data_IF_879373166368
#
_entry.id   IF_879373166368
#
_cell.length_a   1.000
_cell.length_b   1.000
_cell.length_c   1.000
_cell.angle_alpha   90.00
_cell.angle_beta   90.00
_cell.angle_gamma   90.00
#
_symmetry.space_group_name_H-M   'P 1'
#
loop_
_entity.id
_entity.type
_entity.pdbx_description
1 polymer ?
#
# COMPACT_ATOMS: atom_id res chain seq x y z
N UNK A 1 4.85 35.98 -5.54
CA UNK A 1 6.25 35.48 -4.66
C UNK A 1 6.39 35.10 -3.54
N UNK A 2 5.04 34.10 -3.34
CA UNK A 2 4.31 33.98 -2.53
C UNK A 2 5.17 32.88 -1.29
N UNK A 3 5.56 33.12 0.09
CA UNK A 3 6.13 32.36 1.42
C UNK A 3 6.12 30.88 1.32
N UNK A 4 7.39 30.50 1.48
CA UNK A 4 7.29 29.12 1.15
C UNK A 4 7.47 29.10 3.03
N UNK A 5 5.94 28.58 3.58
CA UNK A 5 5.21 27.72 3.97
C UNK A 5 6.27 26.89 4.62
N UNK A 6 6.43 26.22 6.08
CA UNK A 6 7.58 25.51 5.95
C UNK A 6 7.16 24.06 5.58
N UNK A 7 8.56 23.06 5.89
CA UNK A 7 8.45 21.84 5.20
C UNK A 7 7.11 21.05 5.82
N UNK A 8 6.18 20.33 4.21
CA UNK A 8 5.54 19.61 5.31
C UNK A 8 5.66 18.64 6.35
N UNK A 9 6.88 17.52 6.67
CA UNK A 9 7.19 17.67 7.14
C UNK A 9 7.30 17.63 8.93
N UNK A 10 7.32 18.96 9.06
CA UNK A 10 7.50 19.78 9.66
C UNK A 10 6.42 20.06 10.68
N UNK A 11 5.39 20.14 10.00
CA UNK A 11 3.56 20.84 10.44
C UNK A 11 2.73 19.46 10.31
N UNK A 12 3.23 17.86 9.56
CA UNK A 12 2.34 17.20 9.81
C UNK A 12 2.84 16.14 9.86
N UNK A 13 2.67 14.93 10.54
CA UNK A 13 3.12 13.31 10.87
C UNK A 13 3.85 12.82 9.17
N UNK A 14 4.80 12.65 8.73
CA UNK A 14 4.93 12.16 7.54
C UNK A 14 5.95 10.54 7.49
N UNK A 15 4.78 9.59 7.92
CA UNK A 15 4.36 7.79 7.99
C UNK A 15 5.33 7.88 6.43
N UNK A 16 6.79 7.15 6.44
CA UNK A 16 7.40 6.43 5.32
C UNK A 16 7.44 4.49 5.68
N UNK A 17 6.92 4.27 4.21
CA UNK A 17 6.95 2.99 4.26
C UNK A 17 8.82 2.55 3.97
N UNK A 18 9.39 1.28 3.34
CA UNK A 18 10.54 0.99 3.18
C UNK A 18 10.35 0.64 1.54
N UNK A 19 11.15 1.18 0.40
CA UNK A 19 11.25 0.69 -0.78
C UNK A 19 12.43 0.11 -1.00
N UNK A 20 12.41 -0.13 -2.29
CA UNK A 20 14.06 -0.74 -3.17
C UNK A 20 15.21 0.49 -3.10
N UNK A 21 14.74 1.46 -3.13
CA UNK A 21 15.92 3.00 -3.24
C UNK A 21 16.55 3.24 -2.04
N UNK A 22 16.01 2.46 -0.89
CA UNK A 22 16.23 2.46 0.78
C UNK A 22 17.58 1.62 0.76
N UNK A 23 17.55 0.34 -0.12
CA UNK A 23 18.46 -0.06 0.16
C UNK A 23 19.43 -0.75 -1.09
N UNK A 24 19.29 0.63 -2.16
CA UNK A 24 19.60 0.33 -3.57
C UNK A 24 21.20 1.38 -3.71
N UNK A 25 22.01 1.29 -4.42
CA UNK A 25 22.96 2.32 -4.98
C UNK A 25 23.15 2.81 -5.92
N UNK A 26 21.91 3.31 -6.50
CA UNK A 26 21.64 3.86 -8.17
C UNK A 26 22.24 5.20 -8.71
N UNK A 27 22.91 5.94 -7.61
CA UNK A 27 23.59 7.52 -8.16
C UNK A 27 25.34 7.11 -8.41
N UNK A 28 26.11 7.70 -9.27
CA UNK A 28 27.43 7.63 -9.25
C UNK A 28 28.43 7.58 -8.14
N UNK A 29 27.56 8.88 -7.19
CA UNK A 29 28.06 9.57 -6.05
C UNK A 29 28.06 8.40 -4.84
N UNK A 30 26.85 7.64 -5.48
CA UNK A 30 26.66 6.74 -3.99
C UNK A 30 28.10 5.50 -4.61
N UNK A 31 28.23 5.33 -5.57
CA UNK A 31 29.03 4.23 -5.98
C UNK A 31 30.24 4.79 -6.02
N UNK A 32 31.06 5.63 -6.00
CA UNK A 32 32.24 6.29 -5.77
C UNK A 32 32.92 6.09 -4.14
N UNK A 33 32.22 5.86 -3.30
CA UNK A 33 31.89 5.43 -2.07
C UNK A 33 31.92 4.51 -1.46
N UNK A 34 32.86 4.08 -0.68
CA UNK A 34 32.58 2.63 -0.25
C UNK A 34 31.69 3.30 1.55
N UNK A 35 31.82 3.57 1.89
CA UNK A 35 30.80 4.49 3.12
C UNK A 35 29.60 4.70 2.67
N UNK A 36 29.25 5.38 1.59
CA UNK A 36 28.14 5.80 1.60
C UNK A 36 27.16 4.15 0.67
N UNK A 37 28.00 3.60 0.15
CA UNK A 37 27.50 1.94 -0.82
C UNK A 37 27.22 1.35 0.69
N UNK A 38 27.83 1.22 1.77
CA UNK A 38 27.48 0.39 3.09
C UNK A 38 26.23 0.93 4.06
N UNK A 39 26.15 2.16 3.68
CA UNK A 39 24.98 2.84 4.66
C UNK A 39 23.98 2.25 3.84
N UNK A 40 23.83 2.82 2.62
CA UNK A 40 22.63 2.44 2.18
C UNK A 40 22.42 0.89 1.66
N UNK A 41 23.44 0.36 1.75
CA UNK A 41 22.97 -1.71 1.41
C UNK A 41 22.34 -2.01 2.60
N UNK A 42 22.07 -1.93 3.57
CA UNK A 42 21.71 -2.51 4.49
C UNK A 42 20.49 -1.02 5.29
N UNK A 43 19.56 -0.38 4.64
CA UNK A 43 18.88 0.08 5.44
C UNK A 43 19.12 1.15 6.02
N UNK A 44 20.64 1.77 6.57
CA UNK A 44 20.93 2.13 7.70
C UNK A 44 20.27 3.48 7.47
N UNK A 45 20.62 4.50 6.29
CA UNK A 45 20.26 5.22 6.10
C UNK A 45 18.74 5.61 6.15
N UNK A 46 17.51 5.10 5.44
CA UNK A 46 16.39 5.21 5.75
C UNK A 46 16.02 5.11 7.47
N UNK A 47 16.82 3.97 8.32
CA UNK A 47 16.42 3.66 9.49
C UNK A 47 17.22 4.40 10.78
N UNK A 48 18.03 5.17 10.14
CA UNK A 48 18.54 6.55 10.85
C UNK A 48 18.00 7.96 10.59
N UNK A 49 17.24 8.53 9.31
CA UNK A 49 16.56 9.27 8.78
C UNK A 49 15.00 9.75 9.54
N UNK A 50 14.26 8.80 9.55
CA UNK A 50 12.86 8.36 9.87
C UNK A 50 12.68 7.76 11.56
N UNK A 51 11.60 8.06 12.00
CA UNK A 51 11.24 7.83 13.01
C UNK A 51 9.56 7.67 12.94
N UNK A 52 9.36 6.26 12.67
CA UNK A 52 8.31 5.24 13.10
C UNK A 52 8.17 4.64 14.14
N UNK A 53 6.76 4.34 14.59
CA UNK A 53 6.23 3.92 15.87
C UNK A 53 6.74 2.59 16.15
N UNK A 54 7.12 1.72 15.43
CA UNK A 54 7.42 0.16 15.28
C UNK A 54 7.48 -0.27 17.28
N UNK A 55 8.30 0.56 18.20
CA UNK A 55 8.76 0.19 19.26
C UNK A 55 7.07 -0.08 20.14
N UNK A 56 6.08 0.92 19.40
CA UNK A 56 5.23 0.98 20.51
C UNK A 56 4.32 0.14 19.85
N UNK A 57 4.25 -0.66 19.11
CA UNK A 57 3.70 -1.49 18.63
C UNK A 57 4.63 -2.81 18.31
N UNK A 58 5.27 -3.71 18.92
CA UNK A 58 6.12 -4.38 18.90
C UNK A 58 6.97 -4.76 17.24
N UNK A 59 6.77 -3.36 16.06
CA UNK A 59 7.48 -3.60 14.82
C UNK A 59 9.00 -3.59 15.19
N UNK A 60 9.37 -3.29 13.83
CA UNK A 60 11.03 -3.50 13.72
C UNK A 60 11.33 -2.11 13.38
N UNK A 61 12.52 -1.45 13.67
CA UNK A 61 13.12 -0.13 12.86
C UNK A 61 11.29 0.68 12.26
N UNK A 62 12.12 1.49 10.92
CA UNK A 62 11.56 1.87 9.97
C UNK A 62 10.65 0.71 9.09
N UNK A 63 11.00 -0.51 8.98
CA UNK A 63 10.86 -1.34 7.93
C UNK A 63 9.32 -2.28 8.42
N UNK A 64 8.68 -2.31 9.35
CA UNK A 64 7.55 -2.72 9.36
C UNK A 64 6.51 -2.10 10.75
N UNK A 65 5.90 -1.59 10.69
CA UNK A 65 4.59 -1.02 11.98
C UNK A 65 3.55 -0.76 11.66
N UNK A 66 2.52 -0.06 12.53
CA UNK A 66 1.46 0.42 12.23
C UNK A 66 1.07 1.89 12.90
N UNK A 67 -0.13 2.40 12.81
CA UNK A 67 -0.46 3.05 13.82
C UNK A 67 -1.96 3.43 13.46
N UNK A 68 -3.08 3.97 14.02
CA UNK A 68 -4.43 4.63 13.69
C UNK A 68 -4.08 5.98 14.14
N UNK A 69 -5.06 6.54 12.56
CA UNK A 69 -5.13 7.93 12.27
C UNK A 69 -7.22 7.96 12.16
N UNK A 70 -7.71 8.31 13.09
CA UNK A 70 -9.14 8.34 12.82
C UNK A 70 -9.95 7.24 13.06
N UNK A 71 -10.65 6.90 12.05
CA UNK A 71 -11.43 5.85 11.58
C UNK A 71 -10.21 5.01 10.66
N UNK A 72 -9.13 4.81 10.83
CA UNK A 72 -8.22 4.06 10.10
C UNK A 72 -7.15 3.71 10.69
N UNK A 73 -6.51 2.47 10.60
CA UNK A 73 -5.65 1.42 10.88
C UNK A 73 -4.96 1.48 10.05
N UNK A 74 -3.58 1.62 9.94
CA UNK A 74 -2.54 1.00 8.88
C UNK A 74 -1.58 0.25 9.43
N UNK A 75 -1.39 -0.33 8.54
CA UNK A 75 -0.25 -1.54 8.47
C UNK A 75 0.72 -1.12 7.30
N UNK A 76 2.20 -0.70 7.52
CA UNK A 76 3.34 -0.53 7.24
C UNK A 76 4.12 -1.61 6.91
N UNK A 77 4.45 -2.46 5.99
CA UNK A 77 5.30 -4.04 5.95
C UNK A 77 6.24 -3.57 4.43
N UNK A 78 7.41 -4.11 4.73
CA UNK A 78 8.19 -4.36 4.00
C UNK A 78 8.16 -5.55 2.71
N UNK A 79 7.78 -4.86 1.82
CA UNK A 79 7.87 -5.69 0.32
C UNK A 79 9.36 -6.20 0.09
N UNK A 80 10.45 -5.62 0.58
CA UNK A 80 11.36 -5.73 0.26
C UNK A 80 12.54 -7.16 0.76
N UNK A 81 12.42 -7.25 2.18
CA UNK A 81 13.00 -8.26 3.37
C UNK A 81 11.99 -9.00 4.02
N UNK A 82 12.66 -10.54 4.12
CA UNK A 82 12.11 -10.96 5.93
C UNK A 82 10.70 -11.42 5.31
N UNK A 83 10.30 -11.80 4.07
CA UNK A 83 9.44 -13.52 3.65
C UNK A 83 10.60 -14.25 2.65
N UNK A 84 9.63 -15.10 2.19
CA UNK A 84 10.08 -15.97 1.33
C UNK A 84 10.11 -15.74 -0.21
N UNK A 85 11.23 -15.51 -1.20
CA UNK A 85 11.17 -15.16 -2.55
C UNK A 85 11.18 -13.09 -2.80
N UNK A 86 11.88 -12.65 -1.70
CA UNK A 86 12.00 -11.78 -1.51
C UNK A 86 12.57 -11.05 -2.47
N UNK A 87 12.97 -10.16 -3.46
CA UNK A 87 14.11 -9.52 -3.95
C UNK A 87 15.48 -9.68 -3.18
N UNK A 88 16.52 -10.21 -4.53
CA UNK A 88 17.89 -9.80 -3.47
C UNK A 88 18.51 -8.16 -4.26
N UNK A 89 19.48 -7.72 -3.68
CA UNK A 89 20.07 -6.89 -4.05
C UNK A 89 21.44 -6.69 -4.72
N UNK A 90 21.41 -7.68 -6.33
CA UNK A 90 22.73 -7.56 -7.11
C UNK A 90 23.50 -6.63 -6.80
N UNK A 91 23.37 -5.42 -6.44
CA UNK A 91 24.42 -4.31 -6.16
C UNK A 91 24.88 -4.15 -4.64
N UNK A 92 24.59 -5.19 -3.51
CA UNK A 92 25.01 -5.74 -2.18
C UNK A 92 25.70 -6.93 -1.91
N UNK A 93 27.02 -6.55 -1.48
CA UNK A 93 27.94 -7.97 -0.84
C UNK A 93 27.94 -8.04 0.46
N UNK A 94 27.19 -9.26 1.05
CA UNK A 94 26.24 -10.49 0.19
C UNK A 94 24.81 -9.68 0.09
N UNK A 95 24.94 -10.36 -1.06
CA UNK A 95 23.39 -9.84 -1.06
C UNK A 95 22.22 -10.11 -0.67
N UNK A 96 21.83 -9.52 0.50
CA UNK A 96 21.30 -9.86 1.64
C UNK A 96 20.51 -8.73 2.26
N UNK A 97 19.03 -8.76 1.80
CA UNK A 97 17.85 -8.13 2.22
C UNK A 97 17.52 -9.11 4.00
N UNK A 98 16.98 -8.20 4.25
CA UNK A 98 16.57 -8.96 6.01
C UNK A 98 17.19 -8.75 6.95
N UNK A 99 17.12 -9.77 7.56
CA UNK A 99 17.19 -10.47 9.29
C UNK A 99 16.88 -9.31 10.24
N UNK A 100 15.74 -8.55 9.81
CA UNK A 100 15.25 -7.62 11.29
C UNK A 100 14.38 -7.91 11.89
N UNK A 101 13.63 -9.84 11.50
CA UNK A 101 12.95 -10.07 12.43
C UNK A 101 11.75 -11.35 11.45
N UNK A 102 10.68 -11.80 12.38
CA UNK A 102 9.43 -12.41 11.63
C UNK A 102 8.42 -11.57 11.26
N UNK A 103 8.27 -10.95 9.95
CA UNK A 103 7.51 -9.77 9.61
C UNK A 103 5.94 -10.73 9.64
N UNK A 104 6.05 -11.77 8.54
CA UNK A 104 4.80 -12.50 8.68
C UNK A 104 4.31 -12.56 10.12
N UNK A 105 4.98 -13.54 11.02
CA UNK A 105 3.92 -12.99 12.55
C UNK A 105 3.43 -11.91 12.58
N UNK A 106 4.34 -10.90 12.82
CA UNK A 106 4.35 -9.58 13.39
C UNK A 106 2.58 -9.16 12.46
N UNK A 107 2.90 -9.01 11.40
CA UNK A 107 1.96 -8.58 10.07
C UNK A 107 0.45 -9.42 10.68
N UNK A 108 0.40 -10.59 10.70
CA UNK A 108 -0.76 -11.63 11.22
C UNK A 108 -1.20 -10.62 12.54
N UNK A 109 -0.50 -10.69 13.76
CA UNK A 109 -0.78 -10.35 14.84
C UNK A 109 -1.48 -8.53 14.74
N UNK A 110 -0.64 -8.01 14.17
CA UNK A 110 -0.95 -6.63 13.71
C UNK A 110 -2.37 -6.28 13.50
N UNK A 111 -2.46 -7.22 12.21
CA UNK A 111 -4.39 -7.28 11.64
C UNK A 111 -5.42 -7.89 12.64
N UNK A 112 -4.49 -8.79 12.75
CA UNK A 112 -5.84 -9.41 14.22
C UNK A 112 -6.16 -8.69 14.90
N UNK A 113 -5.28 -7.71 15.32
CA UNK A 113 -5.96 -6.77 16.72
C UNK A 113 -6.47 -5.68 16.04
N UNK A 114 -6.38 -5.07 14.76
CA UNK A 114 -7.27 -4.07 13.86
C UNK A 114 -8.08 -4.80 14.19
N UNK A 115 -8.52 -6.04 13.18
CA UNK A 115 -9.63 -6.69 12.59
C UNK A 115 -10.79 -6.74 14.16
N UNK A 116 -10.09 -7.23 15.18
CA UNK A 116 -11.05 -7.01 16.18
C UNK A 116 -11.50 -5.61 16.91
N UNK A 117 -10.63 -4.44 16.24
CA UNK A 117 -10.76 -3.37 16.77
C UNK A 117 -11.66 -2.45 15.59
N UNK A 118 -12.55 -3.40 14.75
CA UNK A 118 -13.07 -2.48 13.35
C UNK A 118 -14.37 -1.94 14.20
N UNK A 119 -14.71 -1.60 15.38
CA UNK A 119 -15.95 -1.18 16.34
C UNK A 119 -15.06 0.55 16.76
N UNK A 120 -13.39 0.35 16.56
CA UNK A 120 -13.16 1.78 16.61
C UNK A 120 -12.29 2.05 15.28
N UNK A 121 -11.53 1.26 14.31
CA UNK A 121 -11.24 1.89 13.07
C UNK A 121 -11.64 0.32 12.24
N UNK A 122 -12.86 1.10 11.48
CA UNK A 122 -13.76 0.07 10.69
C UNK A 122 -12.63 -0.04 9.35
N UNK A 123 -12.01 1.18 8.76
CA UNK A 123 -10.79 0.61 7.50
C UNK A 123 -9.44 0.17 8.37
N UNK A 124 -9.49 -1.05 7.71
CA UNK A 124 -7.70 -1.64 7.69
C UNK A 124 -7.01 -1.14 6.28
N UNK A 125 -5.97 -0.39 6.07
CA UNK A 125 -5.01 -0.10 5.23
C UNK A 125 -3.74 -0.71 5.10
N UNK A 126 -3.31 -1.70 4.45
CA UNK A 126 -2.03 -2.00 4.66
C UNK A 126 -1.27 -1.32 3.18
N UNK A 127 -0.09 -1.23 3.83
CA UNK A 127 1.30 0.16 2.92
C UNK A 127 2.52 -0.87 2.66
N UNK A 128 2.93 -0.89 0.94
CA UNK A 128 3.97 -1.68 0.81
C UNK A 128 4.69 -0.80 -0.25
N UNK A 129 5.85 -1.60 -0.57
CA UNK A 129 6.31 -0.69 -2.02
C UNK A 129 6.39 -1.33 -3.26
N UNK A 130 6.21 -2.43 -3.36
CA UNK A 130 6.16 -3.36 -4.50
C UNK A 130 4.74 -3.50 -4.55
N UNK A 131 3.50 -3.56 -5.32
CA UNK A 131 2.49 -4.39 -5.77
C UNK A 131 2.48 -5.64 -5.86
N UNK A 132 1.30 -6.46 -5.49
CA UNK A 132 0.75 -7.41 -5.37
C UNK A 132 0.26 -7.41 -6.92
N UNK A 133 -0.25 -6.58 -7.15
CA UNK A 133 -1.46 -6.34 -8.60
C UNK A 133 -1.31 -5.13 -9.11
N UNK A 134 -0.37 -5.31 -10.40
CA UNK A 134 -0.40 -3.89 -11.34
C UNK A 134 -0.89 -4.70 -12.61
N UNK A 135 -1.36 -3.81 -13.89
CA UNK A 135 -1.26 -4.98 -14.92
C UNK A 135 0.14 -5.40 -15.57
N UNK A 136 1.26 -4.84 -15.11
CA UNK A 136 2.53 -5.15 -16.26
C UNK A 136 3.18 -6.31 -15.13
N UNK A 137 2.81 -6.78 -14.08
CA UNK A 137 3.23 -7.93 -13.39
C UNK A 137 2.46 -8.92 -13.01
N UNK A 138 1.36 -8.31 -13.69
CA UNK A 138 0.01 -9.68 -13.60
C UNK A 138 -0.18 -10.21 -15.26
N UNK A 139 0.45 -10.64 -15.98
CA UNK A 139 0.36 -11.46 -17.26
C UNK A 139 -0.97 -12.23 -17.31
N UNK A 140 -2.03 -11.70 -17.99
CA UNK A 140 -3.57 -12.49 -18.06
C UNK A 140 -4.08 -12.63 -16.54
N UNK A 141 -3.44 -11.48 -16.05
CA UNK A 141 -4.61 -11.15 -14.58
C UNK A 141 -3.85 -11.82 -13.49
N UNK A 142 -2.94 -12.44 -13.46
CA UNK A 142 -2.15 -13.53 -12.44
C UNK A 142 -0.66 -12.73 -12.75
N UNK A 143 -0.44 -12.76 -10.89
CA UNK A 143 1.29 -12.61 -10.92
C UNK A 143 1.73 -12.83 -10.87
N UNK A 144 3.02 -12.82 -12.05
CA UNK A 144 4.05 -13.31 -11.94
C UNK A 144 5.30 -12.79 -11.09
N UNK A 145 6.66 -13.62 -11.76
CA UNK A 145 7.89 -13.36 -10.67
C UNK A 145 7.77 -12.55 -9.26
N UNK A 146 8.29 -11.54 -8.65
CA UNK A 146 8.20 -11.11 -7.46
C UNK A 146 6.79 -10.44 -7.49
N UNK A 147 5.89 -10.01 -7.89
CA UNK A 147 4.35 -9.73 -7.92
C UNK A 147 3.90 -11.27 -6.98
N UNK A 148 4.30 -12.37 -7.44
CA UNK A 148 3.72 -14.03 -7.24
C UNK A 148 3.97 -14.34 -5.87
N UNK A 149 5.51 -14.23 -5.87
CA UNK A 149 6.28 -14.02 -4.29
C UNK A 149 5.47 -13.12 -3.36
N UNK A 150 5.41 -12.22 -3.54
CA UNK A 150 5.02 -11.31 -3.03
C UNK A 150 3.14 -11.50 -2.27
N UNK A 151 2.63 -11.67 -3.72
CA UNK A 151 1.03 -12.42 -3.50
C UNK A 151 0.63 -13.67 -2.22
N UNK A 152 1.72 -14.82 -2.68
CA UNK A 152 2.07 -16.19 -1.86
C UNK A 152 2.41 -15.51 -0.77
N UNK A 153 3.08 -14.66 0.04
CA UNK A 153 3.34 -14.26 1.09
C UNK A 153 2.61 -13.55 1.93
N UNK A 154 1.69 -12.44 1.12
CA UNK A 154 0.56 -11.77 2.13
C UNK A 154 -0.83 -11.75 1.99
N UNK A 155 -1.38 -11.98 0.88
CA UNK A 155 -2.74 -12.40 0.38
C UNK A 155 -3.72 -12.66 1.14
N UNK A 156 -3.05 -13.97 1.40
CA UNK A 156 -3.88 -14.57 2.95
C UNK A 156 -4.17 -14.08 3.98
N UNK A 157 -3.03 -13.16 4.85
CA UNK A 157 -3.29 -12.45 5.43
C UNK A 157 -4.19 -11.42 5.78
N UNK A 158 -4.45 -10.81 4.30
CA UNK A 158 -4.94 -9.47 3.72
C UNK A 158 -6.25 -10.02 3.70
N UNK A 159 -6.73 -11.23 3.12
CA UNK A 159 -8.30 -11.70 3.07
C UNK A 159 -8.48 -12.18 4.29
N UNK A 160 -8.03 -12.64 5.00
CA UNK A 160 -8.02 -13.17 6.46
C UNK A 160 -8.35 -12.38 7.21
N UNK A 161 -7.97 -11.01 7.37
CA UNK A 161 -8.25 -10.04 8.43
C UNK A 161 -9.02 -9.02 7.64
N UNK A 162 -9.52 -9.35 6.18
CA UNK A 162 -10.26 -8.52 5.53
C UNK A 162 -9.86 -7.02 5.28
N UNK A 163 -8.79 -6.81 5.35
CA UNK A 163 -8.04 -5.42 4.49
C UNK A 163 -8.44 -5.01 4.05
N UNK A 164 -8.98 -3.53 3.77
CA UNK A 164 -10.28 -2.62 2.66
C UNK A 164 -9.10 -2.38 1.73
N UNK A 165 -7.51 -1.66 2.18
CA UNK A 165 -6.79 -1.61 0.91
C UNK A 165 -5.52 -1.82 1.03
N UNK A 166 -5.07 -2.53 0.30
CA UNK A 166 -3.41 -2.53 -0.23
C UNK A 166 -3.11 -1.50 -1.11
N UNK A 167 -1.90 -0.19 -0.63
CA UNK A 167 -1.62 0.81 -1.23
C UNK A 167 -0.14 0.42 -1.62
N UNK A 168 0.25 0.73 -2.95
CA UNK A 168 1.66 -0.05 -2.90
C UNK A 168 2.22 1.64 -3.90
N UNK A 169 3.24 1.68 -4.31
CA UNK A 169 4.30 2.55 -5.33
C UNK A 169 4.54 1.84 -6.08
N UNK A 170 6.18 1.71 -6.31
CA UNK A 170 7.26 1.08 -6.82
C UNK A 170 6.89 1.24 -8.68
N UNK A 171 6.06 1.12 -8.92
CA UNK A 171 5.25 1.46 -10.59
C UNK A 171 4.79 3.17 -10.92
N UNK A 172 5.84 3.32 -11.38
CA UNK A 172 5.83 5.09 -11.69
C UNK A 172 4.47 5.59 -12.38
N UNK A 173 3.72 4.59 -11.97
CA UNK A 173 1.81 5.01 -12.82
C UNK A 173 1.15 4.90 -11.16
N UNK A 174 -0.27 5.37 -11.99
CA UNK A 174 -1.47 5.06 -11.38
C UNK A 174 -2.36 3.89 -11.35
N UNK A 175 -2.71 2.74 -10.98
CA UNK A 175 -3.58 1.97 -11.44
C UNK A 175 -4.66 2.13 -9.80
N UNK A 176 -5.68 1.57 -10.36
CA UNK A 176 -6.63 1.21 -9.26
C UNK A 176 -7.97 0.21 -9.40
N UNK A 177 -7.33 -1.12 -8.92
CA UNK A 177 -8.03 -2.36 -9.49
C UNK A 177 -9.31 -2.15 -8.75
N UNK A 178 -10.30 -3.42 -8.74
CA UNK A 178 -11.76 -3.73 -8.01
C UNK A 178 -11.04 -4.74 -6.91
N UNK A 179 -12.21 -5.27 -6.27
CA UNK A 179 -11.43 -5.73 -5.17
C UNK A 179 -11.06 -7.56 -5.60
N UNK A 180 -9.90 -7.72 -5.28
CA UNK A 180 -9.24 -8.78 -5.78
C UNK A 180 -9.01 -9.87 -4.74
N UNK A 181 -9.65 -11.58 -5.51
CA UNK A 181 -9.48 -12.24 -4.02
C UNK A 181 -8.42 -13.38 -5.25
N UNK A 182 -7.27 -13.67 -4.93
CA UNK A 182 -6.68 -15.20 -6.03
C UNK A 182 -6.97 -14.47 -7.33
N UNK A 183 -6.14 -13.44 -7.70
CA UNK A 183 -6.40 -13.41 -9.44
C UNK A 183 -7.69 -13.05 -10.04
N UNK A 184 -8.86 -12.98 -9.28
CA UNK A 184 -10.14 -13.42 -9.51
C UNK A 184 -10.53 -11.36 -8.86
N UNK A 185 -11.52 -11.02 -9.95
CA UNK A 185 -12.40 -9.83 -9.57
C UNK A 185 -13.49 -9.76 -8.66
N UNK A 186 -13.55 -9.42 -7.50
CA UNK A 186 -15.06 -9.59 -6.87
C UNK A 186 -15.81 -8.37 -7.24
N UNK A 187 -16.92 -8.62 -7.98
CA UNK A 187 -17.74 -7.40 -8.34
C UNK A 187 -18.81 -7.48 -7.27
N UNK A 188 -18.89 -8.35 -6.29
CA UNK A 188 -20.04 -7.92 -5.59
C UNK A 188 -20.37 -6.37 -4.59
N UNK A 189 -21.35 -6.07 -4.74
CA UNK A 189 -21.44 -4.60 -4.10
C UNK A 189 -20.45 -2.99 -5.06
N UNK A 190 -19.91 -3.60 -6.26
CA UNK A 190 -18.99 -2.66 -7.00
C UNK A 190 -20.40 -2.12 -8.65
N UNK A 191 -19.93 -0.64 -8.73
CA UNK A 191 -21.37 -0.21 -9.50
C UNK A 191 -20.36 -0.43 -10.98
N UNK A 192 -21.31 -0.45 -12.14
CA UNK A 192 -21.06 -0.90 -13.06
C UNK A 192 -19.92 -0.01 -13.73
N UNK A 193 -19.38 1.35 -13.32
CA UNK A 193 -18.49 2.58 -13.69
C UNK A 193 -17.82 2.67 -12.57
N UNK A 194 -17.75 1.31 -11.84
CA UNK A 194 -16.69 1.29 -10.81
C UNK A 194 -16.37 2.56 -10.19
N UNK A 195 -17.17 3.54 -10.12
CA UNK A 195 -17.12 4.65 -8.88
C UNK A 195 -17.71 4.49 -7.49
N UNK A 196 -17.54 3.01 -7.66
CA UNK A 196 -18.85 3.03 -5.77
C UNK A 196 -18.53 1.77 -5.34
N UNK A 197 -17.45 1.60 -4.60
CA UNK A 197 -17.82 -0.14 -3.42
C UNK A 197 -18.46 -0.06 -2.00
N UNK A 198 -19.92 -0.68 -2.54
CA UNK A 198 -20.71 -0.89 -1.18
C UNK A 198 -20.27 -2.24 -0.48
N UNK A 199 -19.58 -2.65 0.85
CA UNK A 199 -19.29 -3.51 1.35
C UNK A 199 -18.62 -4.66 0.45
N UNK A 200 -16.94 -4.26 0.14
CA UNK A 200 -16.41 -5.12 -1.01
C UNK A 200 -16.21 -6.32 -0.45
N UNK A 201 -16.11 -7.22 -0.92
CA UNK A 201 -15.95 -8.59 -0.20
C UNK A 201 -14.20 -9.10 -0.26
N UNK A 202 -13.80 -8.42 -0.84
CA UNK A 202 -12.36 -8.53 -0.76
C UNK A 202 -11.44 -7.25 -1.34
N UNK A 203 -9.82 -6.85 -0.56
CA UNK A 203 -8.97 -6.00 -0.87
C UNK A 203 -9.29 -5.15 -1.93
N UNK A 204 -9.06 -4.15 -2.10
CA UNK A 204 -9.15 -3.21 -2.97
C UNK A 204 -7.32 -2.82 -3.41
N UNK A 205 -6.56 -3.32 -4.26
CA UNK A 205 -5.48 -2.53 -4.52
C UNK A 205 -5.12 -1.70 -5.58
N UNK A 206 -4.19 -0.72 -5.05
CA UNK A 206 -4.25 0.98 -5.84
C UNK A 206 -2.67 0.99 -5.60
N UNK A 207 -1.97 1.13 -6.84
CA UNK A 207 -0.87 1.58 -7.23
C UNK A 207 -0.98 3.30 -7.35
N UNK A 208 -0.35 4.01 -6.76
CA UNK A 208 0.31 5.30 -6.46
C UNK A 208 1.52 5.76 -6.32
N UNK A 209 2.39 5.32 -7.49
CA UNK A 209 3.66 5.55 -7.40
C UNK A 209 4.12 6.64 -8.49
N UNK A 210 3.34 7.46 -9.20
CA UNK A 210 3.67 8.79 -10.16
C UNK A 210 3.45 9.81 -9.31
N UNK A 211 5.16 9.92 -8.26
CA UNK A 211 4.90 11.51 -7.25
C UNK A 211 6.39 12.09 -8.01
N UNK A 212 6.70 11.77 -9.42
CA UNK A 212 7.55 12.29 -10.19
C UNK A 212 9.21 12.23 -9.38
N UNK A 213 9.63 10.61 -9.64
CA UNK A 213 10.83 10.01 -9.25
C UNK A 213 11.72 10.80 -10.82
N UNK A 214 13.05 10.78 -10.59
CA UNK A 214 13.93 11.14 -11.98
C UNK A 214 13.66 9.68 -12.91
N UNK A 215 13.44 9.27 -12.61
CA UNK A 215 13.53 8.02 -13.46
C UNK A 215 12.14 8.38 -14.31
N UNK A 216 11.42 8.86 -14.35
CA UNK A 216 10.14 9.24 -15.00
C UNK A 216 8.93 8.35 -14.75
N UNK A 217 7.83 8.19 -15.54
CA UNK A 217 6.64 7.39 -15.74
C UNK A 217 7.17 6.02 -16.32
N UNK A 218 6.55 5.25 -15.88
CA UNK A 218 6.80 3.31 -16.46
C UNK A 218 5.53 3.58 -17.71
N UNK A 219 6.28 2.93 -19.00
CA UNK A 219 5.24 2.79 -20.14
C UNK A 219 4.15 2.06 -19.76
N UNK A 220 2.74 2.63 -20.12
CA UNK A 220 1.76 1.97 -20.35
C UNK A 220 1.83 0.61 -21.09
N UNK A 221 1.34 -1.03 -19.90
CA UNK A 221 1.70 -2.09 -20.43
C UNK A 221 1.08 -2.44 -21.42
N UNK A 222 1.82 -3.49 -22.44
CA UNK A 222 0.52 -4.04 -23.35
C UNK A 222 -0.70 -4.58 -23.04
N UNK A 223 -2.06 -3.70 -23.98
CA UNK A 223 -3.04 -4.40 -23.66
C UNK A 223 -3.06 -6.30 -23.48
N UNK A 224 -3.70 -6.44 -22.01
CA UNK A 224 -3.86 -7.57 -20.97
C UNK A 224 -5.30 -7.79 -21.22
N UNK A 225 -5.58 -9.27 -21.01
CA UNK A 225 -6.82 -9.95 -20.28
C UNK A 225 -7.05 -9.21 -18.96
N UNK A 226 -7.09 -8.36 -18.23
CA UNK A 226 -6.94 -8.11 -16.89
C UNK A 226 -8.42 -7.51 -16.82
N UNK A 227 -9.06 -8.71 -15.98
CA UNK A 227 -9.95 -8.14 -15.42
C UNK A 227 -10.83 -7.10 -14.51
N UNK A 228 -9.74 -7.08 -13.70
CA UNK A 228 -10.15 -6.13 -12.44
C UNK A 228 -9.38 -5.19 -12.27
N UNK A 229 -8.79 -4.00 -13.60
CA UNK A 229 -8.19 -3.31 -13.60
C UNK A 229 -9.51 -2.06 -13.60
N UNK A 230 -9.46 -1.27 -12.81
CA UNK A 230 -11.21 -0.40 -12.84
C UNK A 230 -10.64 0.86 -12.80
N UNK A 231 -9.44 1.64 -13.14
CA UNK A 231 -9.02 3.04 -13.59
C UNK A 231 -7.43 2.79 -13.43
N UNK A 232 -6.67 3.49 -14.62
CA UNK A 232 -5.37 3.92 -14.30
C UNK A 232 -4.86 5.33 -15.30
N UNK A 233 -3.69 6.03 -15.08
CA UNK A 233 -3.36 7.08 -15.77
C UNK A 233 -1.79 6.26 -15.52
N UNK A 234 -1.05 6.59 -17.00
CA UNK A 234 0.07 6.40 -17.16
C UNK A 234 1.29 7.11 -17.33
N UNK A 235 0.31 8.54 -17.71
CA UNK A 235 0.91 10.43 -18.51
C UNK A 235 1.17 10.89 -17.75
N UNK A 236 0.37 11.19 -16.40
CA UNK A 236 0.06 12.18 -16.04
C UNK A 236 1.18 11.54 -14.26
N UNK A 237 1.92 12.78 -13.96
CA UNK A 237 2.68 12.61 -12.31
C UNK A 237 1.36 13.16 -11.31
N UNK A 238 1.38 12.41 -10.49
CA UNK A 238 -0.21 13.10 -9.53
C UNK A 238 0.09 12.18 -8.03
N UNK A 239 -0.53 12.71 -6.85
CA UNK A 239 -0.54 11.66 -5.74
C UNK A 239 -2.33 11.57 -5.64
N UNK A 240 -2.12 10.97 -4.51
CA UNK A 240 -3.87 10.74 -4.02
C UNK A 240 -4.17 11.58 -2.91
N UNK A 241 -5.51 11.65 -2.80
CA UNK A 241 -6.01 11.92 -0.93
C UNK A 241 -6.79 10.86 -0.63
N UNK A 242 -6.79 10.70 0.76
CA UNK A 242 -7.94 10.19 1.16
C UNK A 242 -8.88 10.40 1.95
N UNK A 243 -10.04 10.46 2.16
CA UNK A 243 -10.67 10.90 3.19
C UNK A 243 -11.79 9.99 3.64
N UNK A 244 -11.71 9.68 5.17
CA UNK A 244 -12.68 8.76 5.92
C UNK A 244 -13.47 9.14 6.66
N UNK A 245 -14.68 8.68 6.91
CA UNK A 245 -15.41 8.39 8.03
C UNK A 245 -15.83 7.22 8.28
N UNK A 246 -16.32 6.96 9.57
CA UNK A 246 -16.41 5.12 9.60
C UNK A 246 -17.98 4.41 9.08
N UNK A 247 -18.30 5.15 8.19
CA UNK A 247 -19.19 4.45 6.57
C UNK A 247 -18.62 4.63 5.41
N UNK A 248 -17.50 6.17 5.44
CA UNK A 248 -17.16 6.34 3.98
C UNK A 248 -15.60 6.30 3.71
N UNK A 249 -15.19 5.88 2.91
CA UNK A 249 -13.52 5.94 2.57
C UNK A 249 -14.38 6.40 0.91
N UNK A 250 -13.20 7.77 0.78
CA UNK A 250 -13.65 8.81 -0.24
C UNK A 250 -11.94 8.81 -0.96
N UNK A 251 -11.73 8.20 -2.39
CA UNK A 251 -10.30 8.41 -2.76
C UNK A 251 -10.17 8.91 -4.16
N UNK A 252 -9.31 9.80 -4.14
CA UNK A 252 -8.50 10.59 -5.54
C UNK A 252 -7.24 10.91 -5.67
N UNK A 253 -7.41 10.34 -7.29
CA UNK A 253 -5.55 10.58 -7.88
C UNK A 253 -5.84 11.99 -8.49
N UNK A 254 -4.96 13.13 -7.98
CA UNK A 254 -4.70 14.40 -8.55
C UNK A 254 -3.17 14.43 -9.34
N UNK A 255 -3.71 15.16 -10.72
CA UNK A 255 -2.34 15.54 -11.37
C UNK A 255 -1.46 16.61 -10.45
N UNK A 256 -0.13 16.03 -10.21
CA UNK A 256 0.45 16.77 -9.62
C UNK A 256 0.96 18.87 -9.48
N UNK A 257 0.80 19.07 -11.34
CA UNK A 257 1.15 20.65 -11.56
C UNK A 257 -0.43 21.34 -11.37
N UNK A 258 -1.86 20.65 -11.46
CA UNK A 258 -2.70 21.50 -11.74
C UNK A 258 -3.67 20.68 -10.76
N UNK A 259 -3.76 20.08 -9.81
CA UNK A 259 -4.86 19.27 -8.79
C UNK A 259 -6.03 19.18 -9.88
N UNK A 260 -5.81 18.76 -10.95
CA UNK A 260 -7.23 17.79 -11.55
C UNK A 260 -7.10 16.81 -10.50
N UNK A 261 -8.97 16.06 -10.70
CA UNK A 261 -8.78 15.04 -10.40
C UNK A 261 -8.77 13.85 -11.50
N UNK A 262 -7.79 12.79 -11.66
CA UNK A 262 -7.57 12.14 -13.03
C UNK A 262 -8.22 10.94 -12.51
N UNK A 263 -9.05 10.44 -11.29
CA UNK A 263 -9.74 9.64 -10.90
C UNK A 263 -10.60 9.74 -9.25
N UNK A 264 -11.25 8.76 -9.41
CA UNK A 264 -11.86 9.34 -8.06
C UNK A 264 -12.99 7.72 -7.94
N UNK A 265 -13.06 7.23 -6.52
CA UNK A 265 -14.18 6.56 -6.16
C UNK A 265 -14.52 6.35 -4.47
N UNK A 266 -15.64 5.73 -4.14
CA UNK A 266 -15.97 5.95 -2.89
C UNK A 266 -16.36 4.58 -2.69
N UNK A 267 -15.58 4.18 -1.22
CA UNK A 267 -15.85 3.22 -0.27
C UNK A 267 -17.26 2.91 0.69
N UNK A 268 -17.92 2.16 0.72
CA UNK A 268 -19.18 2.43 1.80
C UNK A 268 -19.13 1.13 2.83
N UNK A 269 -19.14 1.21 4.04
CA UNK A 269 -19.73 -0.03 5.16
C UNK A 269 -20.94 0.19 5.52
N UNK A 270 -21.70 -0.72 5.44
CA UNK A 270 -23.24 -0.37 6.11
C UNK A 270 -22.92 -1.32 7.13
N UNK A 271 -23.10 -0.29 8.29
CA UNK A 271 -23.48 -0.70 9.69
C UNK A 271 -24.32 -2.11 9.82
N UNK A 272 -23.90 -3.20 10.43
CA UNK A 272 -24.63 -4.59 10.75
C UNK A 272 -26.10 -3.95 10.81
N UNK A 273 -27.10 -4.61 10.09
CA UNK A 273 -28.26 -4.38 10.15
C UNK A 273 -28.70 -4.08 11.34
N UNK A 274 -29.47 -4.04 12.46
CA UNK A 274 -30.32 -3.98 13.51
C UNK A 274 -31.74 -4.92 13.05
N UNK A 275 -31.22 -5.89 12.19
CA UNK A 275 -32.53 -7.08 11.80
C UNK A 275 -32.28 -7.95 12.84
N UNK A 276 -32.19 -7.91 14.00
CA UNK A 276 -32.67 -8.89 15.17
C UNK A 276 -33.12 -8.78 16.39
N UNK A 277 -33.63 -7.31 16.39
CA UNK A 277 -34.22 -7.11 17.27
C UNK A 277 -35.88 -6.89 16.75
N UNK A 278 -36.20 -7.95 16.12
CA UNK A 278 -37.99 -8.24 16.46
C UNK A 278 -38.36 -8.74 17.32
N UNK A 279 -39.35 -7.65 17.82
CA UNK A 279 -40.26 -7.58 19.03
C UNK A 279 -40.85 -9.11 19.62
N UNK A 280 -40.20 -9.04 20.55
CA UNK A 280 -40.99 -9.82 21.70
C UNK A 280 -41.71 -8.55 22.33
N UNK A 281 -43.04 -7.97 21.87
CA UNK A 281 -44.02 -7.51 22.64
C UNK A 281 -45.18 -8.81 23.22
N UNK A 282 -45.23 -8.42 24.31
CA UNK A 282 -46.67 -9.34 25.13
C UNK A 282 -46.60 -10.78 25.22
N UNK A 283 -46.32 -11.17 26.46
CA UNK A 283 -47.42 -11.74 27.28
C UNK A 283 -47.23 -11.47 28.86
#
# INVERSE_FOLDING_TARGET
MDELNGSVMSSVPYMVLVGNHEYECHSPACAASAERMNILRNFTAYNSRFQMPSKEVDGTLNMWYSFEHGPIHFTSISSETDYKGEPSNEFADPPRNGHFGDQLAWVEADLKKADANRGNVPWLIVGMHRPLYDVSGCPNGVPADHNANIQAAFEDLFIKYRVDVVLTGHQHYYERQTPILNSTAVLDGVSSDFARYDNPKAPVYIVSGACGTVEGLDMAPDPTNVTWNAASNYIDYGFSTLEANRSKLSWKFLNSSNQAVLDEFVMWKTSPSTEGCSDAISA
#
